data_IF_500218073295
#
_entry.id   IF_500218073295
#
_cell.length_a   1.000
_cell.length_b   1.000
_cell.length_c   1.000
_cell.angle_alpha   90.00
_cell.angle_beta   90.00
_cell.angle_gamma   90.00
#
_symmetry.space_group_name_H-M   'P 1'
#
loop_
_entity.id
_entity.type
_entity.pdbx_description
1 polymer ?
#
# COMPACT_ATOMS: atom_id res chain seq x y z
N UNK A 1 -1.26 62.23 0.71
CA UNK A 1 -0.74 60.98 1.52
C UNK A 1 -0.83 59.66 1.17
N UNK A 2 0.42 59.09 0.45
CA UNK A 2 0.36 57.68 -0.27
C UNK A 2 -0.22 56.70 0.93
N UNK A 3 -1.30 55.64 0.72
CA UNK A 3 -1.71 54.70 1.28
C UNK A 3 -1.31 53.21 0.46
N UNK A 4 -0.10 53.00 0.66
CA UNK A 4 0.76 51.78 0.22
C UNK A 4 0.09 50.20 1.27
N UNK A 5 -1.13 50.11 0.98
CA UNK A 5 -1.42 48.80 1.76
C UNK A 5 -0.63 48.04 1.49
N UNK A 6 0.29 47.54 2.46
CA UNK A 6 0.76 46.02 2.77
C UNK A 6 -0.27 44.94 2.99
N UNK A 7 0.42 44.23 1.21
CA UNK A 7 -0.38 42.90 1.22
C UNK A 7 0.58 42.03 2.03
N UNK A 8 -0.03 41.97 3.16
CA UNK A 8 0.72 40.46 4.08
C UNK A 8 0.92 38.95 3.18
N UNK A 9 1.14 38.41 2.29
CA UNK A 9 1.57 38.04 1.46
C UNK A 9 1.09 36.66 2.70
N UNK A 10 0.38 36.10 2.86
CA UNK A 10 0.05 35.07 3.37
C UNK A 10 0.57 33.73 3.54
N UNK A 11 2.26 33.75 3.73
CA UNK A 11 2.57 32.12 2.79
C UNK A 11 1.97 31.19 4.08
N UNK A 12 1.08 30.27 3.50
CA UNK A 12 0.50 29.08 3.59
C UNK A 12 1.90 28.15 4.19
N UNK A 13 2.57 28.07 4.66
CA UNK A 13 3.45 27.00 5.13
C UNK A 13 2.56 25.83 4.57
N UNK A 14 2.29 25.36 3.29
CA UNK A 14 2.29 23.73 3.28
C UNK A 14 2.84 23.26 4.23
N UNK A 15 2.83 23.18 5.47
CA UNK A 15 3.62 21.87 6.34
C UNK A 15 3.36 20.88 5.58
N UNK A 16 3.67 19.66 4.33
CA UNK A 16 3.79 18.59 4.44
C UNK A 16 4.36 17.81 5.04
N UNK A 17 3.10 17.53 6.18
CA UNK A 17 3.24 16.37 7.01
C UNK A 17 3.26 15.19 6.17
N UNK A 18 4.63 14.70 5.88
CA UNK A 18 5.22 13.55 5.53
C UNK A 18 3.92 12.13 5.54
N UNK A 19 3.09 12.58 4.41
CA UNK A 19 1.80 11.50 4.55
C UNK A 19 2.63 10.35 3.40
N UNK A 20 3.78 10.26 3.72
CA UNK A 20 5.32 9.08 3.85
C UNK A 20 4.70 7.45 4.06
N UNK A 21 4.81 6.46 3.52
CA UNK A 21 5.10 5.32 4.42
C UNK A 21 6.40 5.33 5.00
N UNK A 22 6.27 4.79 6.44
CA UNK A 22 7.60 4.80 7.24
C UNK A 22 8.67 3.89 7.02
N UNK A 23 9.96 4.51 6.39
CA UNK A 23 11.13 3.79 6.29
C UNK A 23 11.99 2.95 6.69
N UNK A 24 12.27 2.01 5.94
CA UNK A 24 12.84 0.84 6.12
C UNK A 24 11.63 -0.45 6.74
N UNK A 25 10.40 -0.27 6.91
CA UNK A 25 9.64 -0.63 7.41
C UNK A 25 9.33 -2.20 6.63
N UNK A 26 8.53 -3.41 7.03
CA UNK A 26 8.12 -4.35 6.57
C UNK A 26 6.58 -4.28 7.09
N UNK A 27 5.58 -4.75 6.28
CA UNK A 27 4.02 -5.16 6.34
C UNK A 27 3.86 -6.32 5.24
N UNK A 28 3.20 -7.08 6.70
CA UNK A 28 2.70 -8.55 5.71
C UNK A 28 1.43 -8.83 5.66
N UNK A 29 0.65 -9.39 5.19
CA UNK A 29 -0.75 -9.88 5.49
C UNK A 29 -0.47 -10.66 6.39
N UNK A 30 -2.04 -11.48 7.02
CA UNK A 30 -1.98 -12.63 7.26
C UNK A 30 -1.58 -14.03 6.00
N UNK A 31 -1.37 -14.85 6.52
CA UNK A 31 -1.30 -15.95 5.64
C UNK A 31 -2.69 -16.35 5.50
N UNK A 32 -3.17 -16.71 4.09
CA UNK A 32 -4.49 -16.76 3.88
C UNK A 32 -4.37 -18.57 2.93
N UNK A 33 -5.07 -19.68 3.43
CA UNK A 33 -4.99 -20.84 2.71
C UNK A 33 -5.27 -20.78 1.38
N UNK A 34 -4.70 -21.09 0.11
CA UNK A 34 -5.19 -21.23 -0.98
C UNK A 34 -4.31 -19.71 -1.28
N UNK A 35 -3.94 -18.96 -0.62
CA UNK A 35 -3.73 -17.49 -1.95
C UNK A 35 -2.01 -17.02 -1.52
N UNK A 36 -1.43 -17.48 0.35
CA UNK A 36 -0.49 -17.32 0.50
C UNK A 36 -0.43 -16.04 1.25
N UNK A 37 1.21 -15.35 1.22
CA UNK A 37 1.34 -14.31 2.04
C UNK A 37 1.90 -13.05 0.97
N UNK A 38 1.15 -11.84 1.75
CA UNK A 38 1.56 -10.69 0.73
C UNK A 38 2.25 -9.91 1.72
N UNK A 39 3.83 -9.43 1.27
CA UNK A 39 4.65 -8.74 1.97
C UNK A 39 4.66 -7.31 1.05
N UNK A 40 5.36 -6.32 1.84
CA UNK A 40 5.81 -4.88 1.48
C UNK A 40 6.76 -4.20 1.99
N UNK A 41 7.94 -4.73 1.20
CA UNK A 41 9.44 -4.20 2.33
C UNK A 41 9.10 -2.26 1.66
N UNK A 42 9.46 -1.41 2.40
CA UNK A 42 9.94 -0.33 2.30
C UNK A 42 11.55 0.34 2.38
N UNK A 43 11.99 0.49 1.39
CA UNK A 43 13.47 0.13 1.47
C UNK A 43 13.95 1.65 1.46
N UNK A 44 13.53 2.68 0.47
CA UNK A 44 13.51 4.24 0.51
C UNK A 44 12.06 5.07 0.36
N UNK A 45 12.43 6.01 0.57
CA UNK A 45 10.82 7.00 0.23
C UNK A 45 10.23 6.66 -0.44
N UNK A 46 10.72 6.41 -1.81
CA UNK A 46 10.04 6.24 -2.79
C UNK A 46 10.34 4.88 -3.26
N UNK A 47 11.65 4.09 -2.74
CA UNK A 47 11.68 2.65 -3.58
C UNK A 47 11.17 1.58 -2.41
N UNK A 48 9.85 0.64 -3.14
CA UNK A 48 9.46 -0.36 -1.90
C UNK A 48 9.52 -1.80 -3.27
N UNK A 49 9.26 -2.88 -2.35
CA UNK A 49 9.52 -4.59 -2.98
C UNK A 49 8.38 -5.30 -2.20
N UNK A 50 7.18 -5.47 -3.13
CA UNK A 50 5.94 -5.87 -2.87
C UNK A 50 6.69 -7.72 -3.40
N UNK A 51 6.39 -8.45 -2.18
CA UNK A 51 6.52 -9.79 -2.32
C UNK A 51 5.24 -10.84 -2.32
N UNK A 52 5.34 -11.62 -3.50
CA UNK A 52 3.95 -12.47 -3.44
C UNK A 52 4.38 -13.86 -2.62
N UNK A 53 4.28 -14.40 -1.76
CA UNK A 53 4.22 -16.20 -1.32
C UNK A 53 3.36 -16.55 -1.47
N UNK A 54 3.16 -17.16 -2.77
CA UNK A 54 2.00 -18.13 -3.42
C UNK A 54 1.95 -19.53 -2.72
N UNK A 55 0.77 -19.85 -2.26
CA UNK A 55 0.26 -21.26 -2.22
C UNK A 55 -0.47 -22.04 -2.70
N UNK A 56 -0.62 -23.11 -2.49
CA UNK A 56 -1.75 -23.93 -3.22
C UNK A 56 -1.93 -24.45 -1.93
N UNK A 57 -3.25 -25.19 -2.11
CA UNK A 57 -3.97 -25.75 -0.75
C UNK A 57 -4.83 -26.90 -1.16
N UNK A 58 -5.31 -27.90 -1.02
CA UNK A 58 -5.89 -29.44 -1.37
C UNK A 58 -7.10 -29.57 0.35
N UNK A 59 -8.15 -29.87 -0.26
CA UNK A 59 -9.03 -29.93 1.20
C UNK A 59 -9.32 -31.23 1.15
N UNK A 60 -9.80 -31.81 1.77
CA UNK A 60 -10.13 -32.90 2.19
C UNK A 60 -12.37 -33.26 1.60
N UNK A 61 -12.67 -34.02 1.68
CA UNK A 61 -14.12 -34.03 2.04
C UNK A 61 -15.14 -33.85 3.09
N UNK A 62 -14.01 -33.13 3.93
CA UNK A 62 -14.54 -32.24 5.37
C UNK A 62 -14.37 -31.09 5.08
N UNK A 63 -13.91 -30.37 4.05
CA UNK A 63 -13.19 -28.98 3.67
C UNK A 63 -12.13 -28.23 4.34
N UNK A 64 -11.51 -29.51 5.28
CA UNK A 64 -10.39 -29.20 5.90
C UNK A 64 -8.73 -29.30 5.12
N UNK A 65 -8.20 -28.27 5.40
CA UNK A 65 -6.86 -28.45 5.04
C UNK A 65 -6.07 -29.89 4.95
N UNK A 66 -5.52 -30.97 3.95
CA UNK A 66 -4.99 -31.53 3.83
C UNK A 66 -4.05 -31.20 3.63
N UNK A 67 -3.25 -30.40 2.88
CA UNK A 67 -2.38 -29.74 2.97
C UNK A 67 -1.96 -29.05 1.64
N UNK A 68 -0.51 -28.17 2.12
CA UNK A 68 -0.34 -26.62 1.22
C UNK A 68 0.89 -26.75 0.56
N UNK A 69 0.67 -26.82 -0.77
CA UNK A 69 2.35 -26.20 -1.50
C UNK A 69 2.89 -25.12 -1.27
N UNK A 70 4.09 -24.30 -1.21
CA UNK A 70 4.41 -23.52 -1.68
C UNK A 70 4.29 -23.21 -3.20
N UNK A 71 3.78 -22.62 -3.77
CA UNK A 71 3.96 -22.29 -5.55
C UNK A 71 5.10 -21.63 -6.07
N UNK A 72 5.39 -20.35 -5.31
CA UNK A 72 6.44 -19.71 -5.22
C UNK A 72 6.52 -18.61 -4.69
N UNK A 73 7.22 -17.51 -4.77
CA UNK A 73 7.75 -16.50 -4.43
C UNK A 73 8.30 -15.35 -5.90
N UNK A 74 7.06 -14.08 -5.88
CA UNK A 74 7.24 -13.16 -6.79
C UNK A 74 7.90 -11.66 -6.50
N UNK A 75 8.87 -11.95 -6.20
CA UNK A 75 9.55 -10.22 -5.84
C UNK A 75 8.81 -9.22 -7.25
N UNK A 76 8.39 -8.36 -6.79
CA UNK A 76 7.84 -6.75 -7.69
C UNK A 76 8.62 -5.66 -6.94
N UNK A 77 9.95 -5.00 -7.39
CA UNK A 77 10.35 -3.55 -7.29
C UNK A 77 9.94 -2.44 -8.01
N UNK A 78 10.10 -1.37 -6.99
CA UNK A 78 9.47 -0.58 -8.05
C UNK A 78 9.45 0.87 -6.92
N UNK A 79 9.14 2.28 -7.41
CA UNK A 79 9.30 2.94 -7.10
C UNK A 79 7.56 3.65 -6.92
N UNK A 80 7.48 4.30 -5.91
CA UNK A 80 5.88 4.69 -5.07
C UNK A 80 5.65 5.98 -5.64
N UNK A 81 5.05 6.44 -6.73
CA UNK A 81 4.25 7.26 -7.24
C UNK A 81 3.28 7.56 -6.76
N UNK A 82 2.89 9.10 -6.13
CA UNK A 82 1.26 9.44 -5.22
C UNK A 82 0.41 9.66 -6.59
N UNK A 83 -0.57 9.26 -6.39
CA UNK A 83 -1.58 9.23 -7.67
C UNK A 83 -2.70 10.64 -6.68
N UNK A 84 -2.44 11.47 -8.12
CA UNK A 84 -3.77 12.38 -7.21
C UNK A 84 -5.14 12.24 -7.59
N UNK A 85 -5.58 11.48 -6.19
CA UNK A 85 -7.11 10.66 -6.85
C UNK A 85 -7.97 11.59 -5.57
N UNK A 86 -8.76 12.09 -5.61
CA UNK A 86 -9.43 12.86 -4.66
C UNK A 86 -10.07 12.10 -3.20
N UNK A 87 -8.77 11.92 -2.68
CA UNK A 87 -9.11 11.17 -0.96
C UNK A 87 -9.02 12.07 0.06
N UNK A 88 -9.98 11.91 1.35
CA UNK A 88 -9.49 12.35 2.38
C UNK A 88 -8.02 12.47 2.65
N UNK A 89 -8.13 13.64 3.24
CA UNK A 89 -6.66 14.57 4.25
C UNK A 89 -5.76 13.34 4.52
N UNK A 90 -6.86 12.19 5.01
CA UNK A 90 -5.92 11.17 5.92
C UNK A 90 -5.58 10.14 4.81
N UNK A 91 -5.74 10.04 3.17
CA UNK A 91 -5.90 8.88 2.51
C UNK A 91 -4.46 9.24 1.80
N UNK A 92 -3.95 8.45 1.55
CA UNK A 92 -2.20 8.74 0.21
C UNK A 92 -2.65 7.51 -0.29
N UNK A 93 -2.79 7.53 -1.95
CA UNK A 93 -2.87 6.40 -2.84
C UNK A 93 -1.28 6.23 -3.38
N UNK A 94 -0.85 5.32 -3.39
CA UNK A 94 0.77 5.02 -4.10
C UNK A 94 0.16 4.01 -5.31
N UNK A 95 0.80 4.26 -6.34
CA UNK A 95 1.09 3.56 -7.41
C UNK A 95 2.48 3.26 -7.40
N UNK A 96 2.76 1.63 -7.80
CA UNK A 96 4.34 0.99 -7.64
C UNK A 96 4.57 1.09 -9.09
N UNK A 97 5.68 2.01 -9.61
CA UNK A 97 5.53 1.96 -10.69
C UNK A 97 5.70 0.65 -11.57
N UNK A 98 6.06 0.28 -13.00
CA UNK A 98 5.79 -0.80 -13.41
C UNK A 98 5.16 -1.94 -12.90
N UNK A 99 4.47 -2.05 -12.58
CA UNK A 99 3.72 -2.97 -11.49
C UNK A 99 1.72 -2.77 -11.83
N UNK A 100 1.28 -3.45 -11.26
CA UNK A 100 0.04 -3.34 -11.17
C UNK A 100 -0.35 -3.21 -9.69
N UNK A 101 0.20 -2.80 -8.87
CA UNK A 101 0.19 -2.54 -7.17
C UNK A 101 0.15 -1.81 -6.89
N UNK A 102 -1.16 -1.08 -6.24
CA UNK A 102 -1.08 0.09 -5.67
C UNK A 102 -1.22 -0.17 -4.09
N UNK A 103 -0.96 0.89 -3.41
CA UNK A 103 -0.52 1.26 -2.08
C UNK A 103 -1.74 2.05 -1.24
N UNK A 104 -2.44 1.49 -0.48
CA UNK A 104 -3.33 2.77 0.11
C UNK A 104 -3.01 2.82 1.73
N UNK A 105 -2.58 4.01 2.02
CA UNK A 105 -1.89 4.35 3.11
C UNK A 105 -2.51 5.60 3.59
N UNK A 106 -4.13 5.00 5.04
CA UNK A 106 -4.75 5.69 5.30
C UNK A 106 -4.03 5.92 7.04
N UNK A 107 -4.24 7.06 7.78
CA UNK A 107 -4.11 7.81 8.89
C UNK A 107 -5.37 7.48 10.02
N UNK A 108 -6.62 7.64 9.39
CA UNK A 108 -7.29 7.73 9.83
C UNK A 108 -7.46 6.72 11.09
N UNK A 109 -8.64 6.55 12.12
CA UNK A 109 -9.11 5.62 12.74
C UNK A 109 -9.12 4.74 12.33
N UNK A 110 -10.11 4.33 11.14
CA UNK A 110 -10.73 2.71 10.43
C UNK A 110 -9.59 2.29 9.92
N UNK A 111 -7.88 2.92 9.47
CA UNK A 111 -7.13 1.85 8.90
C UNK A 111 -5.96 2.18 9.81
N UNK A 112 -5.94 2.17 11.47
CA UNK A 112 -5.35 2.32 12.27
C UNK A 112 -4.79 0.95 12.92
N UNK A 113 -3.33 0.72 12.27
CA UNK A 113 -2.76 -0.98 11.84
C UNK A 113 -2.48 -1.79 11.28
N UNK A 114 -2.78 -1.21 9.99
CA UNK A 114 -2.61 -1.86 8.51
C UNK A 114 -2.49 -0.84 7.34
N UNK A 115 -1.98 -1.07 6.49
CA UNK A 115 -2.19 -0.56 5.20
C UNK A 115 -2.43 -1.57 4.09
N UNK A 116 -3.06 -0.93 3.20
CA UNK A 116 -3.61 -1.99 2.19
C UNK A 116 -3.01 -1.76 0.97
N UNK A 117 -2.82 -3.24 0.50
CA UNK A 117 -1.95 -3.35 -1.04
C UNK A 117 -3.40 -3.66 -1.85
N UNK A 118 -3.04 -3.32 -3.03
CA UNK A 118 -4.38 -3.54 -4.00
C UNK A 118 -3.59 -4.27 -5.34
N UNK A 119 -4.07 -5.09 -5.82
CA UNK A 119 -3.95 -5.51 -7.39
C UNK A 119 -5.04 -5.09 -7.95
N UNK A 120 -4.43 -3.92 -9.07
CA UNK A 120 -5.09 -3.59 -10.16
C UNK A 120 -5.30 -4.08 -11.66
N UNK A 121 -6.18 -4.23 -12.22
CA UNK A 121 -6.71 -5.01 -13.25
C UNK A 121 -5.84 -3.64 -14.82
N UNK A 122 -5.77 -3.99 -16.18
CA UNK A 122 -5.16 -3.43 -17.02
C UNK A 122 -6.54 -2.15 -17.27
N UNK A 123 -7.74 -2.29 -16.68
CA UNK A 123 -8.97 -1.16 -16.76
C UNK A 123 -8.91 -0.09 -15.63
N UNK A 124 -7.80 -0.54 -14.42
CA UNK A 124 -7.54 0.09 -13.22
C UNK A 124 -8.89 -0.21 -12.09
N UNK A 125 -9.25 -1.63 -12.81
CA UNK A 125 -10.09 -1.64 -11.46
C UNK A 125 -9.95 -2.79 -10.32
N UNK A 126 -9.50 -2.67 -8.98
CA UNK A 126 -9.74 -3.49 -8.26
C UNK A 126 -9.64 -5.02 -7.99
N UNK A 127 -8.72 -5.51 -8.62
CA UNK A 127 -8.86 -7.34 -8.56
C UNK A 127 -8.68 -8.34 -7.08
N UNK A 128 -7.83 -7.33 -6.54
CA UNK A 128 -7.48 -8.22 -5.30
C UNK A 128 -7.45 -6.88 -3.87
N UNK A 129 -7.41 -6.62 -3.13
CA UNK A 129 -7.08 -5.93 -1.85
C UNK A 129 -6.83 -6.94 -0.53
N UNK A 130 -5.84 -6.36 -0.79
CA UNK A 130 -5.01 -7.32 1.05
C UNK A 130 -4.54 -6.72 1.90
N UNK A 131 -4.99 -6.54 3.64
CA UNK A 131 -4.62 -5.85 4.49
C UNK A 131 -2.99 -6.77 4.93
N UNK A 132 -2.03 -5.27 4.89
CA UNK A 132 -0.94 -5.49 5.16
C UNK A 132 -0.62 -4.98 6.98
N UNK A 133 -0.09 -5.98 7.74
CA UNK A 133 0.52 -5.23 8.97
C UNK A 133 1.62 -4.97 9.26
N UNK A 134 1.85 -4.24 10.08
CA UNK A 134 3.35 -3.95 10.33
C UNK A 134 4.06 -5.10 11.20
N UNK A 135 5.64 -5.24 10.71
CA UNK A 135 6.20 -6.60 11.25
C UNK A 135 7.42 -5.97 12.36
#
# INVERSE_FOLDING_TARGET
MKKLAYASLVLFSTSAFAHNLPLNSNWESDYVVGKGVYSLQVTSKESVSVTEDINSCFFNSLGHVAGCTRMGVFPTNGNLVVKPFATDRMTTLYSLENSNYEVVHNLGNEAKGYIRLLKVDQNGRVVDSVRLFKK
#
